data_IF_595441964782
#
_entry.id   IF_595441964782
#
_cell.length_a   1.000
_cell.length_b   1.000
_cell.length_c   1.000
_cell.angle_alpha   90.00
_cell.angle_beta   90.00
_cell.angle_gamma   90.00
#
_symmetry.space_group_name_H-M   'P 1'
#
loop_
_entity.id
_entity.type
_entity.pdbx_description
1 polymer ?
#
# COMPACT_ATOMS: atom_id res chain seq x y z
N UNK A 1 1.43 27.75 4.59
CA UNK A 1 1.29 27.60 3.65
C UNK A 1 0.47 26.76 3.14
N UNK A 2 -0.52 26.38 1.77
CA UNK A 2 -1.98 25.90 1.55
C UNK A 2 -1.58 24.12 1.61
N UNK A 3 -1.71 23.46 2.50
CA UNK A 3 -1.81 22.34 2.35
C UNK A 3 -2.79 21.34 1.65
N UNK A 4 -3.97 22.24 1.28
CA UNK A 4 -5.20 21.91 0.60
C UNK A 4 -4.64 19.99 -0.82
N UNK A 5 -3.91 20.75 -0.94
CA UNK A 5 -3.38 19.96 -2.30
C UNK A 5 -2.77 19.03 -2.06
N UNK A 6 -1.77 18.97 -0.59
CA UNK A 6 -1.18 17.61 0.16
C UNK A 6 -2.24 16.62 0.73
N UNK A 7 -2.92 17.28 1.16
CA UNK A 7 -4.32 16.50 2.22
C UNK A 7 -4.95 15.23 1.11
N UNK A 8 -5.22 15.94 0.00
CA UNK A 8 -5.71 15.44 -1.39
C UNK A 8 -4.73 14.21 -1.80
N UNK A 9 -3.52 14.95 -1.93
CA UNK A 9 -2.51 13.67 -1.89
C UNK A 9 -2.68 12.58 -1.52
N UNK A 10 -2.58 13.01 -0.01
CA UNK A 10 -2.44 11.72 1.22
C UNK A 10 -3.75 10.92 1.18
N UNK A 11 -4.77 11.60 0.90
CA UNK A 11 -6.09 10.88 0.95
C UNK A 11 -6.13 9.63 -0.27
N UNK A 12 -6.31 10.50 -1.43
CA UNK A 12 -5.78 9.19 -2.53
C UNK A 12 -4.69 8.16 -2.04
N UNK A 13 -3.33 8.56 -1.80
CA UNK A 13 -2.75 7.38 -1.32
C UNK A 13 -3.41 6.47 -0.19
N UNK A 14 -4.39 6.79 0.70
CA UNK A 14 -4.88 5.96 1.88
C UNK A 14 -5.57 5.33 0.90
N UNK A 15 -6.98 6.12 0.41
CA UNK A 15 -7.81 5.22 -0.49
C UNK A 15 -7.47 4.39 -1.36
N UNK A 16 -6.11 4.10 -2.11
CA UNK A 16 -5.56 3.17 -2.73
C UNK A 16 -4.83 2.00 -1.70
N UNK A 17 -4.50 2.40 -0.89
CA UNK A 17 -4.18 1.49 0.38
C UNK A 17 -4.74 0.65 0.88
N UNK A 18 -6.78 1.65 0.87
CA UNK A 18 -7.55 0.77 1.59
C UNK A 18 -8.52 -0.79 0.06
N UNK A 19 -7.55 -0.52 -1.06
CA UNK A 19 -8.38 -1.06 -2.09
C UNK A 19 -7.59 -2.01 -2.33
N UNK A 20 -6.07 -1.96 -2.07
CA UNK A 20 -4.72 -2.84 -2.37
C UNK A 20 -4.82 -4.17 -1.08
N UNK A 21 -4.90 -3.65 0.37
CA UNK A 21 -5.03 -4.66 1.16
C UNK A 21 -6.03 -5.69 1.40
N UNK A 22 -5.91 -6.56 1.17
CA UNK A 22 -7.12 -7.51 1.55
C UNK A 22 -7.41 -7.80 2.57
N UNK A 23 -7.32 -7.15 3.96
CA UNK A 23 -7.74 -7.25 5.14
C UNK A 23 -8.16 -6.12 6.12
N UNK A 24 -8.39 -6.20 7.16
CA UNK A 24 -8.30 -5.06 8.07
C UNK A 24 -7.14 -4.86 8.92
N UNK A 25 -6.67 -3.55 8.44
CA UNK A 25 -5.82 -3.17 9.46
C UNK A 25 -5.94 -2.06 10.09
N UNK A 26 -4.70 -1.88 10.98
CA UNK A 26 -4.89 -0.85 12.29
C UNK A 26 -3.50 0.49 11.50
N UNK A 27 -2.63 -0.05 10.91
CA UNK A 27 -1.51 0.72 10.49
C UNK A 27 -0.85 0.83 9.50
N UNK A 28 -0.35 1.53 8.31
CA UNK A 28 0.29 1.35 7.36
C UNK A 28 1.37 2.47 7.57
N UNK A 29 2.74 2.11 7.20
CA UNK A 29 3.73 2.80 6.59
C UNK A 29 4.16 2.53 5.29
N UNK A 30 4.02 3.70 4.33
CA UNK A 30 4.49 3.92 2.95
C UNK A 30 5.78 4.65 3.02
N UNK A 31 6.72 3.90 1.61
CA UNK A 31 8.04 4.33 1.41
C UNK A 31 8.17 4.38 -0.08
N UNK A 32 8.03 5.68 -0.80
CA UNK A 32 8.21 5.60 -1.89
C UNK A 32 9.93 7.11 -2.36
N UNK A 33 10.29 7.20 -3.05
CA UNK A 33 11.32 7.27 -3.45
C UNK A 33 11.05 7.77 -5.14
N UNK A 34 11.68 9.49 -5.34
CA UNK A 34 11.67 9.57 -7.19
C UNK A 34 13.30 9.91 -7.78
N UNK A 35 13.79 9.26 -8.56
CA UNK A 35 14.71 8.44 -9.24
C UNK A 35 14.61 7.43 -10.68
N UNK A 36 15.52 6.85 -10.59
CA UNK A 36 15.60 5.48 -11.71
C UNK A 36 15.72 4.57 -10.92
N UNK A 37 14.80 3.21 -11.12
CA UNK A 37 14.96 1.90 -10.50
C UNK A 37 13.78 1.17 -9.88
N UNK A 38 12.33 2.83 -9.49
CA UNK A 38 11.61 2.67 -8.18
C UNK A 38 10.91 1.23 -7.70
N UNK A 39 11.33 1.01 -6.36
CA UNK A 39 10.26 0.21 -5.49
C UNK A 39 9.41 1.61 -4.99
N UNK A 40 8.33 0.98 -5.05
CA UNK A 40 6.91 1.76 -4.16
C UNK A 40 6.97 0.24 -3.07
N UNK A 41 7.23 0.31 -1.83
CA UNK A 41 6.85 -0.50 -0.65
C UNK A 41 5.80 0.54 0.49
N UNK A 42 5.28 -0.55 1.19
CA UNK A 42 4.58 -0.14 2.10
C UNK A 42 4.41 -1.17 3.11
N UNK A 43 4.32 -1.04 4.35
CA UNK A 43 4.02 -2.25 5.60
C UNK A 43 2.78 -1.65 5.56
N UNK A 44 2.36 -2.95 6.29
CA UNK A 44 0.80 -2.62 7.20
C UNK A 44 0.84 -3.70 8.31
N UNK A 45 0.25 -3.16 9.10
CA UNK A 45 -0.06 -3.67 10.09
C UNK A 45 -1.80 -4.64 10.90
N UNK A 46 -1.66 -5.69 9.96
CA UNK A 46 -2.99 -6.30 10.38
C UNK A 46 -3.66 -6.39 11.82
N UNK A 47 -4.95 -6.17 11.63
CA UNK A 47 -5.59 -5.99 12.85
C UNK A 47 -5.55 -6.71 13.87
N UNK A 48 -5.05 -6.90 14.86
CA UNK A 48 -4.40 -7.46 16.33
C UNK A 48 -3.16 -8.65 15.97
N UNK A 49 -2.28 -7.99 14.91
CA UNK A 49 -0.95 -8.85 14.78
C UNK A 49 -0.16 -7.72 15.39
N UNK A 50 1.09 -8.12 16.04
CA UNK A 50 2.18 -7.58 16.17
C UNK A 50 3.19 -7.00 14.66
N UNK A 51 3.45 -8.52 14.03
CA UNK A 51 4.26 -8.06 13.00
C UNK A 51 3.49 -7.44 11.62
N UNK A 52 4.26 -6.56 10.91
CA UNK A 52 3.88 -6.24 10.11
C UNK A 52 3.86 -7.03 8.83
N UNK A 53 3.21 -6.91 7.76
CA UNK A 53 3.56 -7.62 6.53
C UNK A 53 4.05 -6.72 5.68
N UNK A 54 4.52 -7.16 4.79
CA UNK A 54 5.32 -6.04 3.55
C UNK A 54 4.63 -6.16 2.27
N UNK A 55 4.03 -5.40 1.40
CA UNK A 55 3.27 -5.06 0.59
C UNK A 55 3.86 -6.32 -0.72
N UNK A 56 4.98 -6.85 -0.82
CA UNK A 56 5.51 -7.72 -1.65
C UNK A 56 4.97 -9.26 -1.61
N UNK A 57 4.51 -9.44 -0.32
CA UNK A 57 4.38 -10.69 0.29
C UNK A 57 2.77 -11.11 0.40
N UNK A 58 2.28 -10.09 0.18
CA UNK A 58 0.86 -9.97 -0.33
C UNK A 58 0.12 -10.81 -1.35
N UNK A 59 0.52 -11.39 -2.55
CA UNK A 59 0.18 -12.19 -3.39
C UNK A 59 0.02 -14.14 -2.70
N UNK A 60 1.23 -13.90 -2.19
CA UNK A 60 1.61 -15.29 -1.14
C UNK A 60 0.85 -15.51 0.07
N UNK A 61 0.80 -14.57 0.51
CA UNK A 61 -0.51 -14.40 2.03
C UNK A 61 -1.56 -14.67 1.60
N UNK A 62 -2.22 -14.19 0.85
CA UNK A 62 -3.85 -14.32 0.20
C UNK A 62 -4.06 -15.08 -1.38
N UNK A 63 -2.56 -16.03 -1.82
CA UNK A 63 -2.99 -16.32 -2.55
C UNK A 63 -3.31 -15.60 -4.11
N UNK A 64 -3.13 -14.89 -4.10
CA UNK A 64 -3.31 -14.00 -5.26
C UNK A 64 -2.31 -14.02 -6.52
N UNK A 65 -2.74 -13.97 -8.09
CA UNK A 65 -1.80 -13.94 -8.85
C UNK A 65 -0.94 -12.63 -8.79
N UNK A 66 0.17 -12.93 -8.96
CA UNK A 66 1.32 -11.79 -8.84
C UNK A 66 1.34 -10.89 -9.64
N UNK A 67 0.56 -11.21 -10.98
CA UNK A 67 0.49 -10.58 -12.34
C UNK A 67 -0.72 -9.51 -12.17
N UNK A 68 -2.14 -10.08 -11.42
CA UNK A 68 -3.06 -10.20 -11.24
C UNK A 68 -3.09 -8.57 -10.21
N UNK A 69 -2.19 -8.83 -9.09
CA UNK A 69 -2.19 -7.96 -8.25
C UNK A 69 -1.09 -6.88 -8.59
N UNK A 70 -0.12 -7.18 -9.54
CA UNK A 70 0.65 -5.32 -9.67
C UNK A 70 -0.50 -4.70 -10.71
N UNK A 71 -0.94 -5.36 -11.81
CA UNK A 71 -1.88 -4.57 -12.31
C UNK A 71 -3.05 -4.12 -11.52
N UNK A 72 -3.34 -4.77 -10.48
CA UNK A 72 -4.36 -3.91 -9.11
C UNK A 72 -3.73 -2.75 -8.87
N UNK A 73 -2.55 -2.64 -8.44
CA UNK A 73 -1.71 -1.76 -8.02
C UNK A 73 -1.80 -0.23 -8.95
N UNK A 74 -1.47 -0.62 -9.88
CA UNK A 74 -1.34 0.33 -10.99
C UNK A 74 -2.25 1.01 -11.46
N UNK A 75 -3.34 0.68 -11.69
CA UNK A 75 -5.32 1.15 -11.69
C UNK A 75 -5.78 1.76 -10.44
N UNK A 76 -5.50 1.64 -9.34
CA UNK A 76 -5.86 1.82 -7.92
C UNK A 76 -5.20 3.52 -7.76
#
# INVERSE_FOLDING_TARGET
MDTKAMETIYQKIANTLTTIIPEDWEEVYVYTEMREGYKRVFFYYPKGRKEPIHSLDIPDWFLLDEDEYELYKLFS
#
